data_IF_454560260314
#
_entry.id   IF_454560260314
#
_cell.length_a   1.000
_cell.length_b   1.000
_cell.length_c   1.000
_cell.angle_alpha   90.00
_cell.angle_beta   90.00
_cell.angle_gamma   90.00
#
_symmetry.space_group_name_H-M   'P 1'
#
loop_
_entity.id
_entity.type
_entity.pdbx_description
1 polymer ?
#
# COMPACT_ATOMS: atom_id res chain seq x y z
N UNK A 1 -1.39 -2.67 -3.90
CA UNK A 1 -1.97 -3.46 -4.44
C UNK A 1 -3.41 -3.48 -4.81
N UNK A 2 -3.83 -3.01 -5.88
CA UNK A 2 -5.58 -3.58 -6.19
C UNK A 2 -6.28 -4.92 -6.68
N UNK A 3 -7.13 -5.11 -6.42
CA UNK A 3 -8.02 -6.40 -6.74
C UNK A 3 -7.80 -6.18 -8.48
N UNK A 4 -8.31 -5.55 -9.36
CA UNK A 4 -8.14 -5.07 -10.18
C UNK A 4 -6.70 -5.10 -10.96
N UNK A 5 -5.69 -5.45 -10.62
CA UNK A 5 -4.21 -5.77 -10.93
C UNK A 5 -4.08 -6.89 -11.20
N UNK A 6 -4.48 -7.95 -10.73
CA UNK A 6 -4.54 -8.87 -10.61
C UNK A 6 -5.43 -9.92 -11.40
N UNK A 7 -4.97 -10.69 -13.13
CA UNK A 7 -5.71 -11.90 -13.29
C UNK A 7 -6.74 -12.60 -12.66
N UNK A 8 -7.77 -11.92 -13.14
CA UNK A 8 -9.18 -12.58 -12.48
C UNK A 8 -9.17 -14.10 -12.10
N UNK A 9 -8.41 -14.89 -12.53
CA UNK A 9 -8.10 -16.12 -12.34
C UNK A 9 -7.28 -17.03 -11.25
N UNK A 10 -6.27 -15.47 -11.06
CA UNK A 10 -5.91 -15.77 -9.83
C UNK A 10 -6.82 -15.38 -8.28
N UNK A 11 -7.96 -15.27 -8.36
CA UNK A 11 -8.58 -15.16 -7.25
C UNK A 11 -8.22 -14.14 -6.17
N UNK A 12 -7.63 -13.48 -6.27
CA UNK A 12 -6.97 -12.60 -5.53
C UNK A 12 -7.75 -11.12 -5.00
N UNK A 13 -7.84 -11.44 -3.91
CA UNK A 13 -8.04 -9.79 -2.86
C UNK A 13 -6.94 -9.53 -2.19
N UNK A 14 -6.12 -8.39 -2.51
CA UNK A 14 -5.53 -7.91 -1.88
C UNK A 14 -5.96 -6.86 -0.88
N UNK A 15 -7.57 -6.21 -1.12
CA UNK A 15 -8.08 -5.14 -0.66
C UNK A 15 -8.69 -5.98 0.28
N UNK A 16 -9.78 -6.98 -0.06
CA UNK A 16 -9.98 -7.73 1.31
C UNK A 16 -9.33 -8.27 2.21
N UNK A 17 -8.20 -9.32 1.96
CA UNK A 17 -7.03 -9.32 2.99
C UNK A 17 -6.30 -8.17 3.87
N UNK A 18 -6.32 -7.15 3.08
CA UNK A 18 -6.00 -5.39 4.30
C UNK A 18 -7.15 -5.24 4.74
N UNK A 19 -8.24 -5.28 4.54
CA UNK A 19 -9.57 -5.26 5.18
C UNK A 19 -9.65 -6.14 6.44
N UNK A 20 -9.34 -7.64 6.22
CA UNK A 20 -9.29 -8.87 7.53
C UNK A 20 -8.05 -8.18 8.40
N UNK A 21 -6.88 -8.08 7.76
CA UNK A 21 -5.57 -7.93 8.91
C UNK A 21 -6.14 -6.24 9.74
N UNK A 22 -6.99 -5.33 9.28
CA UNK A 22 -6.99 -4.11 10.04
C UNK A 22 -8.27 -4.52 10.89
N UNK A 23 -9.29 -5.22 10.47
CA UNK A 23 -10.35 -5.82 11.31
C UNK A 23 -9.84 -6.39 12.78
N UNK A 24 -8.71 -7.43 12.28
CA UNK A 24 -8.23 -8.33 13.60
C UNK A 24 -7.53 -7.74 14.55
N UNK A 25 -6.21 -6.59 13.98
CA UNK A 25 -5.36 -5.65 14.72
C UNK A 25 -6.52 -4.89 15.61
N UNK A 26 -7.31 -4.24 15.26
CA UNK A 26 -8.12 -3.18 16.06
C UNK A 26 -9.14 -4.07 17.07
N UNK A 27 -9.46 -5.54 17.24
CA UNK A 27 -9.60 -6.57 17.67
C UNK A 27 -8.81 -6.60 18.99
N UNK A 28 -7.31 -6.40 18.99
CA UNK A 28 -6.69 -6.84 19.53
C UNK A 28 -5.64 -5.58 19.94
N UNK A 29 -5.96 -4.33 19.71
CA UNK A 29 -5.05 -3.39 19.90
C UNK A 29 -3.37 -3.46 19.20
N UNK A 30 -3.21 -4.19 18.22
CA UNK A 30 -1.67 -4.09 17.88
C UNK A 30 -1.80 -3.30 16.53
N UNK A 31 -0.82 -2.87 17.05
CA UNK A 31 -0.17 -1.44 15.71
C UNK A 31 -0.09 -1.73 13.97
N UNK A 32 -0.37 -1.76 12.92
CA UNK A 32 0.01 -2.52 11.92
C UNK A 32 1.25 -1.44 11.50
N UNK A 33 2.12 -1.89 10.51
CA UNK A 33 3.30 -1.40 9.77
C UNK A 33 3.03 -1.48 8.31
N UNK A 34 3.28 -1.07 7.33
CA UNK A 34 3.02 -1.22 6.14
C UNK A 34 4.22 -1.23 5.15
N UNK A 35 3.96 -1.99 4.19
CA UNK A 35 5.24 -2.03 3.11
C UNK A 35 4.46 -2.21 1.78
N UNK A 36 4.78 -1.67 0.30
CA UNK A 36 4.53 -2.33 -0.89
C UNK A 36 5.34 -3.49 -1.33
N UNK A 37 5.02 -4.71 -1.67
CA UNK A 37 5.57 -6.01 -2.25
C UNK A 37 6.33 -5.75 -3.28
N UNK A 38 5.95 -5.00 -4.54
CA UNK A 38 6.96 -4.51 -5.96
C UNK A 38 6.83 -3.13 -5.94
N UNK A 39 8.04 -2.80 -6.61
CA UNK A 39 8.44 -1.50 -7.05
C UNK A 39 7.44 -0.69 -7.46
N UNK A 40 7.03 0.85 -7.36
CA UNK A 40 6.10 1.45 -7.87
C UNK A 40 5.77 2.45 -7.85
N UNK A 41 6.23 3.39 -8.98
CA UNK A 41 6.38 4.71 -9.41
C UNK A 41 5.57 5.04 -10.05
N UNK A 42 4.39 4.70 -10.51
CA UNK A 42 2.97 4.97 -10.94
C UNK A 42 2.16 5.80 -9.50
N UNK A 43 1.75 7.01 -10.07
CA UNK A 43 0.66 7.40 -9.11
C UNK A 43 -0.46 6.77 -9.24
N UNK A 44 -0.73 6.11 -9.52
CA UNK A 44 -1.99 4.96 -9.16
C UNK A 44 -1.72 4.29 -8.02
N UNK A 45 -0.61 3.33 -7.81
CA UNK A 45 0.30 2.59 -6.95
C UNK A 45 0.73 3.39 -5.70
N UNK A 46 1.00 4.48 -5.98
CA UNK A 46 1.57 5.74 -5.16
C UNK A 46 0.21 6.34 -4.23
N UNK A 47 -1.07 6.60 -4.73
CA UNK A 47 -2.03 7.18 -4.18
C UNK A 47 -2.71 5.74 -3.31
N UNK A 48 -2.34 4.58 -4.24
CA UNK A 48 -3.11 3.34 -3.22
C UNK A 48 -2.46 3.13 -1.62
N UNK A 49 -1.25 3.11 -2.34
CA UNK A 49 -0.33 3.04 -0.78
C UNK A 49 -0.75 3.98 0.18
N UNK A 50 -0.93 5.52 -0.63
CA UNK A 50 -1.39 6.69 1.02
C UNK A 50 -2.86 6.42 1.18
N UNK A 51 -3.56 5.71 0.43
CA UNK A 51 -4.81 5.76 1.17
C UNK A 51 -4.70 4.35 1.84
N UNK A 52 -3.84 3.28 1.94
CA UNK A 52 -3.81 1.98 2.18
C UNK A 52 -3.00 2.28 4.01
N UNK A 53 -2.21 3.49 3.73
CA UNK A 53 -1.68 3.85 4.85
C UNK A 53 -2.39 4.47 6.01
N UNK A 54 -3.17 6.06 5.51
CA UNK A 54 -4.14 6.79 6.00
C UNK A 54 -5.73 7.10 5.68
N UNK A 55 -6.61 6.92 6.33
CA UNK A 55 -7.87 7.36 6.05
C UNK A 55 -7.99 8.20 7.50
N UNK A 56 -8.74 9.04 7.29
CA UNK A 56 -9.44 10.09 7.81
C UNK A 56 -10.42 9.14 8.69
N UNK A 57 -11.38 8.22 8.13
CA UNK A 57 -12.28 7.72 8.73
C UNK A 57 -12.11 6.64 9.67
N UNK A 58 -10.86 5.76 9.57
CA UNK A 58 -10.22 4.22 9.97
C UNK A 58 -8.53 4.72 10.69
N UNK A 59 -8.10 3.21 11.03
CA UNK A 59 -7.20 3.52 11.74
C UNK A 59 -6.07 3.46 10.68
N UNK A 60 -4.83 4.55 11.40
CA UNK A 60 -4.01 4.38 10.12
C UNK A 60 -3.09 3.46 10.62
N UNK A 61 -2.21 2.84 9.78
CA UNK A 61 -0.79 2.34 9.79
C UNK A 61 0.40 3.06 10.75
N UNK A 62 1.17 2.55 11.59
CA UNK A 62 2.37 3.32 12.74
C UNK A 62 3.30 3.53 12.08
N UNK A 63 3.58 2.89 10.72
CA UNK A 63 4.64 3.53 9.84
C UNK A 63 4.68 2.70 8.47
N UNK A 64 5.35 3.50 7.57
CA UNK A 64 5.18 3.10 6.14
C UNK A 64 6.71 2.70 5.81
N UNK A 65 7.29 1.19 4.82
CA UNK A 65 8.45 1.14 4.39
C UNK A 65 8.32 1.43 2.92
N UNK A 66 9.27 2.06 2.75
CA UNK A 66 9.07 1.90 0.94
C UNK A 66 9.80 0.63 0.54
N UNK A 67 9.13 -0.31 -0.29
CA UNK A 67 10.52 -1.36 -1.01
C UNK A 67 10.66 -0.64 -2.65
N UNK A 68 11.92 -0.66 -2.94
CA UNK A 68 13.40 -0.02 -2.00
C UNK A 68 13.48 0.91 -3.42
N UNK A 69 14.27 1.98 -2.26
CA UNK A 69 15.26 2.89 -3.00
C UNK A 69 16.23 2.01 -4.38
N UNK A 70 15.86 2.63 -5.00
CA UNK A 70 17.07 2.39 -6.25
C UNK A 70 17.41 3.58 -7.33
N UNK A 71 18.14 3.63 -8.59
CA UNK A 71 18.24 4.20 -9.66
C UNK A 71 16.98 4.65 -9.84
N UNK A 72 15.99 4.38 -10.38
CA UNK A 72 14.90 4.16 -11.00
C UNK A 72 13.73 5.79 -10.07
N UNK A 73 13.73 5.78 -8.76
CA UNK A 73 13.37 6.48 -8.14
C UNK A 73 13.28 7.60 -8.40
N UNK A 74 14.94 7.96 -8.35
CA UNK A 74 15.50 9.00 -8.90
C UNK A 74 15.12 10.20 -10.01
N UNK A 75 14.71 9.13 -11.22
CA UNK A 75 14.41 9.66 -11.75
C UNK A 75 13.28 10.54 -12.11
N UNK A 76 12.99 12.21 -12.86
CA UNK A 76 12.75 13.03 -13.03
C UNK A 76 10.75 12.49 -12.77
N UNK A 77 10.65 12.07 -13.80
CA UNK A 77 9.32 11.41 -13.65
C UNK A 77 8.28 11.09 -12.14
N UNK A 78 9.13 10.12 -12.00
CA UNK A 78 9.27 9.04 -10.89
C UNK A 78 9.35 10.16 -9.36
N UNK A 79 10.35 10.49 -9.67
CA UNK A 79 10.60 11.17 -8.15
C UNK A 79 9.58 12.29 -7.85
N UNK A 80 8.77 12.83 -8.68
CA UNK A 80 7.20 13.54 -9.03
C UNK A 80 6.39 13.20 -8.20
N UNK A 81 6.38 11.97 -8.98
CA UNK A 81 5.20 11.28 -8.28
C UNK A 81 5.02 10.77 -6.26
N UNK A 82 6.42 10.67 -6.37
CA UNK A 82 6.82 10.00 -4.74
C UNK A 82 6.93 11.47 -4.06
N UNK A 83 7.37 12.53 -4.39
CA UNK A 83 7.85 14.03 -3.00
C UNK A 83 5.78 14.76 -3.02
#
# INVERSE_FOLDING_TARGET
>A
MLDNETPQTYLCSPEGLLRQIRTASNKRVVELTGSNTHERFDEVGLKQIHSNCYDSKADSVRSFTYFRMNDKIFRVENWNNCV
#
